data_IF_388691323393
#
_entry.id   IF_388691323393
#
_cell.length_a   1.000
_cell.length_b   1.000
_cell.length_c   1.000
_cell.angle_alpha   90.00
_cell.angle_beta   90.00
_cell.angle_gamma   90.00
#
_symmetry.space_group_name_H-M   'P 1'
#
loop_
_entity.id
_entity.type
_entity.pdbx_description
1 polymer ?
#
# COMPACT_ATOMS: atom_id res chain seq x y z
N UNK A 1 -7.32 -15.82 -16.20
CA UNK A 1 -6.85 -14.05 -16.66
C UNK A 1 -5.91 -13.59 -15.20
N UNK A 2 -5.75 -13.45 -13.94
CA UNK A 2 -4.99 -13.60 -13.29
C UNK A 2 -3.44 -13.82 -13.85
N UNK A 3 -3.29 -14.80 -13.89
CA UNK A 3 -2.37 -15.21 -14.40
C UNK A 3 -1.46 -14.61 -15.94
N UNK A 4 -2.37 -14.14 -16.57
CA UNK A 4 -1.48 -13.70 -17.93
C UNK A 4 -1.47 -11.77 -17.25
N UNK A 5 -1.86 -11.65 -16.16
CA UNK A 5 -1.38 -10.56 -16.06
C UNK A 5 0.07 -10.77 -15.41
N UNK A 6 0.30 -11.50 -14.21
CA UNK A 6 1.34 -11.77 -13.87
C UNK A 6 2.36 -12.09 -15.00
N UNK A 7 1.74 -13.05 -16.22
CA UNK A 7 3.37 -13.01 -16.78
C UNK A 7 3.37 -11.45 -17.93
N UNK A 8 2.86 -10.53 -17.86
CA UNK A 8 2.58 -9.10 -18.58
C UNK A 8 2.78 -7.85 -17.43
N UNK A 9 3.33 -8.51 -16.12
CA UNK A 9 2.83 -7.51 -14.78
C UNK A 9 4.16 -6.20 -15.56
N UNK A 10 5.33 -6.13 -16.31
CA UNK A 10 6.12 -5.30 -16.57
C UNK A 10 5.55 -4.22 -17.13
N UNK A 11 5.10 -4.96 -18.60
CA UNK A 11 4.27 -4.34 -19.86
C UNK A 11 3.01 -3.76 -19.27
N UNK A 12 2.52 -3.79 -18.21
CA UNK A 12 1.20 -3.61 -17.72
C UNK A 12 1.27 -2.41 -17.13
N UNK A 13 2.77 -2.49 -16.24
CA UNK A 13 3.07 -1.23 -15.26
C UNK A 13 3.51 0.12 -16.32
N UNK A 14 4.48 -0.21 -16.91
CA UNK A 14 4.96 0.52 -17.69
C UNK A 14 3.55 1.61 -18.98
N UNK A 15 2.70 0.53 -19.24
CA UNK A 15 1.65 1.39 -19.81
C UNK A 15 0.00 1.92 -19.34
N UNK A 16 0.38 1.50 -17.65
CA UNK A 16 -0.63 2.17 -16.89
C UNK A 16 0.66 3.85 -16.42
N UNK A 17 1.61 3.37 -16.09
CA UNK A 17 2.76 4.66 -15.99
C UNK A 17 2.87 6.26 -17.16
N UNK A 18 2.44 5.56 -18.25
CA UNK A 18 2.41 6.13 -19.66
C UNK A 18 0.99 6.92 -19.47
N UNK A 19 -0.20 5.99 -18.93
CA UNK A 19 -1.40 6.48 -19.52
C UNK A 19 -1.91 7.78 -18.10
N UNK A 20 -1.38 7.26 -16.94
CA UNK A 20 -1.52 8.06 -15.88
C UNK A 20 -1.08 9.44 -16.06
N UNK A 21 0.50 9.46 -16.62
CA UNK A 21 1.25 10.86 -17.02
C UNK A 21 0.55 11.90 -17.72
N UNK A 22 -0.36 11.18 -18.76
CA UNK A 22 -1.09 11.77 -19.78
C UNK A 22 -2.15 12.62 -18.95
N UNK A 23 -2.88 11.82 -18.60
CA UNK A 23 -3.86 12.45 -17.68
C UNK A 23 -3.57 13.32 -16.99
N UNK A 24 -2.22 12.89 -15.80
CA UNK A 24 -1.94 14.13 -15.11
C UNK A 24 -1.76 15.59 -15.82
N UNK A 25 -1.12 15.57 -17.06
CA UNK A 25 -0.49 16.76 -17.27
C UNK A 25 -2.00 17.45 -17.64
N UNK A 26 -2.73 16.69 -18.12
CA UNK A 26 -4.58 17.27 -18.82
C UNK A 26 -5.18 17.74 -17.32
N UNK A 27 -4.97 17.05 -16.53
CA UNK A 27 -5.76 17.98 -15.19
C UNK A 27 -4.92 18.77 -13.96
N UNK A 28 -3.76 18.86 -14.37
CA UNK A 28 -3.15 19.45 -13.23
C UNK A 28 -1.51 20.15 -14.31
N UNK A 29 -1.10 20.66 -13.30
CA UNK A 29 0.57 21.30 -14.14
C UNK A 29 1.21 20.87 -13.06
N UNK A 30 0.81 19.20 -13.16
CA UNK A 30 2.19 17.82 -12.91
C UNK A 30 2.48 17.35 -13.77
N UNK A 31 3.88 17.21 -13.53
CA UNK A 31 4.27 16.54 -14.69
C UNK A 31 5.00 14.74 -14.26
N UNK A 32 5.44 14.99 -12.70
CA UNK A 32 5.74 13.46 -12.69
C UNK A 32 5.35 13.24 -11.51
N UNK A 33 4.79 12.20 -11.20
CA UNK A 33 4.54 11.33 -9.86
C UNK A 33 5.74 10.47 -9.06
N UNK A 34 5.50 10.92 -8.22
CA UNK A 34 6.76 9.84 -7.41
C UNK A 34 6.41 8.88 -6.31
N UNK A 35 6.44 8.19 -6.25
CA UNK A 35 6.10 6.72 -5.24
C UNK A 35 7.13 6.32 -4.98
N UNK A 36 7.08 6.04 -3.40
CA UNK A 36 7.70 5.49 -2.36
C UNK A 36 7.55 4.07 -1.45
N UNK A 37 7.98 2.86 -1.37
CA UNK A 37 7.55 2.33 -0.79
C UNK A 37 7.64 2.10 0.95
N UNK A 38 6.89 1.31 1.70
CA UNK A 38 7.11 0.70 3.13
C UNK A 38 7.03 -0.80 2.77
N UNK A 39 7.84 -1.78 3.47
CA UNK A 39 7.64 -3.33 3.43
C UNK A 39 8.13 -3.43 4.57
N UNK A 40 6.67 -3.90 5.52
CA UNK A 40 6.83 -4.79 6.29
C UNK A 40 7.11 -6.06 6.38
N UNK A 41 7.82 -6.76 7.15
CA UNK A 41 7.79 -8.02 7.71
C UNK A 41 8.20 -8.47 8.93
N UNK A 42 8.13 -9.70 9.26
CA UNK A 42 8.23 -10.51 10.97
C UNK A 42 9.57 -11.29 10.33
N UNK A 43 10.69 -11.17 11.24
CA UNK A 43 11.49 -12.09 11.21
C UNK A 43 11.51 -13.13 12.49
N UNK A 44 11.34 -14.69 12.22
CA UNK A 44 10.93 -15.47 12.70
C UNK A 44 12.28 -17.00 12.76
N UNK A 45 12.02 -17.27 14.05
CA UNK A 45 13.21 -18.54 14.21
C UNK A 45 12.85 -19.37 12.63
N UNK A 46 13.39 -20.65 12.90
CA UNK A 46 13.15 -21.97 11.82
C UNK A 46 12.08 -22.59 12.68
N UNK A 47 10.94 -22.34 13.53
CA UNK A 47 9.90 -22.91 13.87
C UNK A 47 9.01 -21.96 13.68
N UNK A 48 8.74 -20.88 13.12
CA UNK A 48 8.09 -19.51 12.62
C UNK A 48 7.24 -19.12 14.20
N UNK A 49 8.72 -18.96 15.48
CA UNK A 49 8.19 -18.22 16.41
C UNK A 49 8.87 -17.03 16.25
N UNK A 50 8.05 -15.98 17.02
CA UNK A 50 8.63 -14.77 17.10
C UNK A 50 9.83 -14.95 17.96
N UNK A 51 11.03 -13.31 16.94
CA UNK A 51 12.23 -13.74 17.67
C UNK A 51 12.50 -12.53 18.73
N UNK A 52 12.75 -12.68 20.17
CA UNK A 52 12.44 -12.09 21.45
C UNK A 52 14.23 -11.57 21.55
N UNK A 53 14.87 -12.38 21.10
CA UNK A 53 16.71 -11.22 21.05
C UNK A 53 17.01 -10.46 20.17
N UNK A 54 16.98 -8.75 20.90
CA UNK A 54 16.72 -7.85 20.08
C UNK A 54 18.39 -7.60 19.23
N UNK A 55 19.44 -8.81 19.78
CA UNK A 55 20.72 -8.43 18.98
C UNK A 55 20.71 -8.96 17.85
N UNK A 56 19.89 -10.07 17.49
CA UNK A 56 19.34 -10.55 16.23
C UNK A 56 18.98 -9.45 15.40
N UNK A 57 17.96 -8.99 15.87
CA UNK A 57 16.70 -7.90 15.01
C UNK A 57 17.69 -6.45 14.69
N UNK A 58 18.67 -5.90 15.60
CA UNK A 58 19.27 -5.19 15.21
C UNK A 58 20.48 -5.66 14.12
N UNK A 59 21.42 -5.94 14.49
CA UNK A 59 22.50 -6.93 13.54
C UNK A 59 21.40 -6.94 11.94
N UNK A 60 20.67 -7.66 12.01
CA UNK A 60 19.70 -7.79 10.77
C UNK A 60 18.73 -6.11 9.95
N UNK A 61 18.64 -5.49 11.17
CA UNK A 61 18.07 -3.86 10.50
C UNK A 61 19.29 -3.42 10.10
N UNK A 62 20.84 -3.13 11.32
CA UNK A 62 21.85 -2.76 10.33
C UNK A 62 22.49 -3.31 9.30
N UNK A 63 22.10 -4.56 8.76
CA UNK A 63 22.81 -5.58 7.07
C UNK A 63 21.98 -4.90 6.33
N UNK A 64 20.63 -4.58 6.53
CA UNK A 64 19.94 -4.20 5.36
C UNK A 64 19.44 -3.22 5.56
N UNK A 65 19.64 -1.79 6.12
CA UNK A 65 19.30 -0.62 6.48
C UNK A 65 18.47 -0.45 6.70
N UNK A 66 17.37 -1.02 7.53
CA UNK A 66 16.05 -1.46 8.13
C UNK A 66 16.24 -0.82 9.30
N UNK A 67 14.42 -0.99 10.08
CA UNK A 67 14.55 -0.14 10.95
C UNK A 67 12.89 -1.17 11.53
N UNK A 68 13.51 -1.33 13.09
CA UNK A 68 12.63 -1.99 13.65
C UNK A 68 10.68 -1.36 13.25
N UNK A 69 9.86 -2.34 13.79
CA UNK A 69 8.47 -1.79 13.81
C UNK A 69 7.67 -2.14 14.81
N UNK A 70 6.34 -1.74 14.96
CA UNK A 70 6.06 -2.03 16.12
C UNK A 70 5.33 -3.44 16.89
N UNK A 71 5.86 -4.53 16.20
CA UNK A 71 5.32 -5.87 16.03
C UNK A 71 6.67 -6.28 16.38
N UNK A 72 6.68 -7.41 17.43
CA UNK A 72 7.44 -8.04 18.11
C UNK A 72 8.33 -9.00 16.98
N UNK A 73 9.24 -8.30 16.84
CA UNK A 73 10.20 -8.77 15.61
C UNK A 73 9.83 -8.53 13.92
N UNK A 74 9.08 -7.26 13.92
CA UNK A 74 8.89 -6.68 12.92
C UNK A 74 9.57 -5.98 12.59
N UNK A 75 10.12 -5.69 10.97
CA UNK A 75 10.88 -5.04 10.99
C UNK A 75 10.30 -4.35 9.13
N UNK A 76 10.79 -3.07 8.89
CA UNK A 76 10.12 -2.48 7.71
C UNK A 76 11.52 -1.65 7.46
N UNK A 77 11.44 -1.85 5.73
CA UNK A 77 11.88 -1.32 4.98
C UNK A 77 11.67 -0.26 4.07
N UNK A 78 12.22 1.00 3.44
CA UNK A 78 11.75 2.29 3.22
C UNK A 78 12.45 2.25 1.92
N UNK A 79 11.65 2.77 0.46
CA UNK A 79 12.71 3.01 -0.47
C UNK A 79 12.55 3.96 -0.13
N UNK A 80 13.60 4.78 -1.66
CA UNK A 80 13.41 6.25 -1.91
C UNK A 80 12.29 6.77 -2.65
N UNK A 81 11.70 8.09 -2.94
CA UNK A 81 11.00 7.94 -4.20
C UNK A 81 11.51 8.24 -5.31
N UNK A 82 10.47 7.50 -5.73
CA UNK A 82 11.07 8.03 -7.49
C UNK A 82 10.05 8.03 -8.80
N UNK A 83 10.32 8.66 -9.62
CA UNK A 83 9.16 8.92 -10.26
C UNK A 83 9.50 7.34 -11.78
N UNK A 84 10.52 6.47 -11.68
CA UNK A 84 10.95 5.51 -12.18
C UNK A 84 10.50 4.09 -11.87
N UNK A 85 8.95 4.07 -11.95
CA UNK A 85 8.74 3.01 -11.22
C UNK A 85 8.71 1.05 -11.83
N UNK A 86 9.48 1.34 -12.54
CA UNK A 86 9.48 0.02 -13.32
C UNK A 86 10.81 -0.01 -12.11
N UNK A 87 11.50 0.30 -12.06
CA UNK A 87 13.06 0.70 -11.36
C UNK A 87 12.50 0.28 -10.01
N UNK A 88 11.30 0.92 -9.15
CA UNK A 88 11.30 0.71 -8.27
C UNK A 88 10.07 -0.74 -7.43
N UNK A 89 9.58 -1.15 -8.54
CA UNK A 89 9.08 -2.79 -8.81
C UNK A 89 10.13 -3.61 -8.68
N UNK A 90 11.38 -3.22 -9.48
CA UNK A 90 12.78 -4.55 -9.25
C UNK A 90 13.37 -4.31 -7.92
N UNK A 91 13.23 -2.70 -7.59
CA UNK A 91 13.58 -2.94 -6.07
C UNK A 91 13.32 -3.17 -5.00
N UNK A 92 11.86 -3.25 -5.02
CA UNK A 92 10.98 -3.95 -4.05
C UNK A 92 11.40 -5.20 -4.31
N UNK A 93 11.10 -5.81 -5.15
CA UNK A 93 11.54 -7.61 -5.60
C UNK A 93 13.01 -7.88 -4.96
N UNK A 94 14.05 -7.00 -5.48
CA UNK A 94 15.49 -7.48 -5.31
C UNK A 94 15.56 -7.45 -3.31
N UNK A 95 14.99 -6.34 -2.68
CA UNK A 95 14.62 -6.09 -1.22
C UNK A 95 13.86 -7.50 -0.63
N UNK A 96 12.80 -7.79 -1.32
CA UNK A 96 12.22 -9.32 -0.50
C UNK A 96 13.75 -10.50 -0.84
N UNK A 97 14.32 -10.43 -1.81
CA UNK A 97 15.22 -11.47 -2.20
C UNK A 97 16.40 -11.47 -1.06
N UNK A 98 16.68 -9.86 -0.76
CA UNK A 98 18.01 -9.87 0.21
C UNK A 98 17.59 -10.01 1.22
N UNK A 99 16.61 -9.90 1.37
CA UNK A 99 16.13 -10.33 3.13
C UNK A 99 15.91 -11.40 3.50
N UNK A 100 15.33 -12.45 2.38
CA UNK A 100 15.41 -13.59 2.52
C UNK A 100 16.88 -14.27 2.43
N UNK A 101 17.39 -13.93 1.87
CA UNK A 101 18.91 -14.57 1.78
C UNK A 101 19.38 -14.03 2.92
N UNK A 102 19.57 -13.05 3.65
CA UNK A 102 20.05 -12.62 4.74
C UNK A 102 19.45 -13.58 6.43
N UNK A 103 17.84 -13.43 6.10
CA UNK A 103 16.81 -14.15 7.26
C UNK A 103 17.67 -15.76 6.92
N UNK A 104 17.93 -16.64 5.53
CA UNK A 104 18.65 -18.01 6.16
C UNK A 104 19.95 -17.83 6.26
N UNK A 105 20.89 -16.91 6.05
CA UNK A 105 22.14 -16.80 7.03
C UNK A 105 22.48 -16.96 8.13
N UNK A 106 21.33 -16.29 8.70
CA UNK A 106 21.13 -16.60 10.29
C UNK A 106 20.36 -17.29 10.71
N UNK A 107 19.88 -18.31 10.09
CA UNK A 107 19.50 -19.58 10.45
C UNK A 107 17.75 -19.06 11.23
N UNK A 108 17.34 -17.90 10.11
CA UNK A 108 16.02 -17.22 10.24
C UNK A 108 14.80 -17.06 9.57
N UNK A 109 13.79 -17.18 9.76
CA UNK A 109 12.93 -17.11 7.94
C UNK A 109 12.44 -15.24 8.08
N UNK A 110 12.09 -14.96 6.93
CA UNK A 110 11.06 -13.88 6.73
C UNK A 110 10.21 -14.10 6.08
N UNK A 111 9.25 -13.06 6.94
CA UNK A 111 7.43 -13.81 7.00
C UNK A 111 6.77 -12.49 6.58
N UNK A 112 6.24 -12.59 4.98
CA UNK A 112 5.52 -11.68 4.32
C UNK A 112 4.21 -11.55 4.72
N UNK A 113 4.21 -12.53 5.59
CA UNK A 113 2.23 -12.57 5.76
C UNK A 113 1.59 -11.78 6.24
N UNK A 114 0.53 -11.23 6.21
CA UNK A 114 -0.19 -10.06 6.17
C UNK A 114 -0.35 -9.57 7.84
N UNK A 115 -0.87 -11.08 8.36
CA UNK A 115 -1.44 -11.35 9.21
C UNK A 115 -1.03 -12.55 10.47
N UNK A 116 0.54 -12.65 10.37
CA UNK A 116 1.26 -13.74 11.02
C UNK A 116 1.06 -14.39 12.59
N UNK A 117 0.26 -13.02 13.27
CA UNK A 117 0.14 -13.32 14.80
C UNK A 117 -0.93 -12.64 14.98
N UNK A 118 -2.11 -13.06 15.68
CA UNK A 118 -3.62 -12.49 15.97
C UNK A 118 -3.34 -11.37 17.15
N UNK A 119 -2.31 -11.55 17.70
CA UNK A 119 -2.44 -10.57 18.68
C UNK A 119 -1.09 -9.03 18.92
N UNK A 120 -0.45 -9.44 17.37
CA UNK A 120 0.41 -8.43 17.13
C UNK A 120 -0.03 -7.37 15.75
N UNK A 121 0.90 -6.58 15.70
CA UNK A 121 0.62 -5.84 14.12
C UNK A 121 0.66 -6.98 12.77
N UNK A 122 -0.30 -5.92 11.67
CA UNK A 122 -0.08 -6.72 10.53
C UNK A 122 0.93 -6.18 9.89
N UNK A 123 1.56 -6.87 8.63
CA UNK A 123 2.39 -6.87 7.63
C UNK A 123 1.97 -5.98 6.56
N UNK A 124 2.51 -4.84 5.91
CA UNK A 124 1.97 -4.06 4.26
C UNK A 124 2.94 -3.83 3.62
N UNK A 125 2.50 -3.45 2.08
CA UNK A 125 3.22 -2.90 1.42
C UNK A 125 2.67 -1.37 1.07
N UNK A 126 3.40 -0.38 1.57
CA UNK A 126 2.74 0.91 1.66
C UNK A 126 2.95 1.45 0.82
N UNK A 127 2.43 2.63 0.23
CA UNK A 127 2.77 2.98 -0.77
C UNK A 127 2.90 4.66 -0.43
N UNK A 128 3.37 5.67 -0.14
CA UNK A 128 3.72 6.66 -0.27
C UNK A 128 3.38 7.32 -1.95
N UNK A 129 2.88 8.11 -2.13
CA UNK A 129 2.31 9.01 -3.13
C UNK A 129 2.54 10.66 -2.78
N UNK A 130 3.47 11.39 -4.06
CA UNK A 130 3.42 12.51 -4.16
C UNK A 130 3.11 12.94 -5.79
N UNK A 131 2.71 14.22 -6.28
CA UNK A 131 2.51 14.56 -7.60
C UNK A 131 3.63 15.82 -7.65
N UNK A 132 4.45 16.32 -8.90
CA UNK A 132 5.28 17.02 -8.73
C UNK A 132 5.17 17.93 -10.08
N UNK A 133 5.65 18.99 -9.86
CA UNK A 133 5.85 19.96 -11.23
C UNK A 133 7.14 19.57 -11.66
N UNK A 134 7.23 20.75 -13.25
CA UNK A 134 8.97 20.30 -13.83
C UNK A 134 9.86 20.99 -13.28
N UNK A 135 9.80 21.17 -11.91
CA UNK A 135 10.95 21.71 -11.15
C UNK A 135 11.03 21.16 -10.40
N UNK A 136 10.08 19.95 -9.94
CA UNK A 136 10.38 19.29 -9.12
C UNK A 136 9.88 19.27 -8.00
N UNK A 137 8.96 20.48 -7.64
CA UNK A 137 8.10 20.80 -6.29
C UNK A 137 7.07 20.19 -6.23
N UNK A 138 6.88 19.52 -4.83
CA UNK A 138 5.67 18.70 -4.96
C UNK A 138 4.53 20.02 -4.61
N UNK A 139 3.29 19.72 -5.73
CA UNK A 139 2.16 20.44 -5.79
C UNK A 139 1.10 19.75 -5.30
N UNK A 140 1.08 18.87 -4.96
CA UNK A 140 0.08 17.91 -4.16
C UNK A 140 -0.90 18.51 -3.25
N UNK A 141 -1.55 19.70 -3.82
CA UNK A 141 -2.76 20.86 -2.83
C UNK A 141 -4.42 19.78 -2.56
N UNK A 142 -5.05 20.37 -1.69
CA UNK A 142 -5.77 19.99 -1.14
C UNK A 142 -7.04 19.39 -2.17
N UNK A 143 -7.28 19.77 -3.48
CA UNK A 143 -8.28 19.72 -4.22
C UNK A 143 -7.47 17.98 -5.07
N UNK A 144 -5.84 18.15 -5.14
CA UNK A 144 -5.68 16.83 -5.35
C UNK A 144 -5.36 15.76 -4.75
N UNK A 145 -4.96 15.97 -3.85
CA UNK A 145 -5.44 14.78 -2.67
C UNK A 145 -6.68 14.34 -3.20
N UNK A 146 -7.73 14.97 -2.36
CA UNK A 146 -8.96 15.18 -2.44
C UNK A 146 -9.36 13.93 -3.41
N UNK A 147 -9.15 14.34 -4.75
CA UNK A 147 -9.75 13.72 -5.92
C UNK A 147 -8.68 11.98 -5.98
N UNK A 148 -7.03 12.06 -5.81
CA UNK A 148 -6.62 10.56 -5.37
C UNK A 148 -6.76 9.88 -4.74
N UNK A 149 -7.10 10.62 -3.43
CA UNK A 149 -7.81 9.90 -2.31
C UNK A 149 -8.84 8.98 -2.75
N UNK A 150 -9.93 10.15 -3.27
CA UNK A 150 -11.21 9.51 -3.68
C UNK A 150 -11.35 8.52 -4.82
N UNK A 151 -10.29 8.66 -6.06
CA UNK A 151 -10.19 7.60 -6.81
C UNK A 151 -9.61 6.25 -6.04
N UNK A 152 -9.09 6.08 -5.45
CA UNK A 152 -8.26 5.20 -4.80
C UNK A 152 -9.19 4.38 -4.21
N UNK A 153 -9.80 5.00 -3.09
CA UNK A 153 -10.87 4.72 -2.21
C UNK A 153 -12.28 3.97 -3.23
N UNK A 154 -12.50 5.11 -3.94
CA UNK A 154 -14.30 4.33 -5.22
C UNK A 154 -13.19 2.61 -5.80
N UNK A 155 -12.03 2.91 -6.37
CA UNK A 155 -11.14 1.86 -6.71
C UNK A 155 -11.01 0.82 -5.88
N UNK A 156 -11.16 0.72 -4.79
CA UNK A 156 -10.24 -0.10 -3.72
C UNK A 156 -11.05 -1.47 -4.09
N UNK A 157 -12.32 -2.24 -4.07
CA UNK A 157 -12.54 -2.81 -3.90
C UNK A 157 -12.61 -4.05 -5.16
N UNK A 158 -12.39 -2.81 -6.04
CA UNK A 158 -12.00 -3.53 -7.70
C UNK A 158 -10.64 -4.07 -7.77
N UNK A 159 -9.41 -3.37 -6.81
CA UNK A 159 -8.29 -3.86 -6.86
C UNK A 159 -7.85 -5.23 -5.94
N UNK A 160 -8.68 -5.19 -5.00
CA UNK A 160 -8.33 -6.63 -3.69
C UNK A 160 -7.63 -7.10 -4.17
N UNK A 161 -7.82 -8.17 -5.11
CA UNK A 161 -7.65 -9.29 -5.38
C UNK A 161 -5.89 -8.93 -5.96
N UNK A 162 -5.42 -7.81 -6.89
CA UNK A 162 -3.92 -7.51 -6.77
C UNK A 162 -3.02 -6.84 -4.97
N UNK A 163 -3.80 -6.57 -4.40
CA UNK A 163 -3.64 -6.17 -3.30
C UNK A 163 -3.39 -6.61 -2.17
N UNK A 164 -4.06 -7.27 -2.01
CA UNK A 164 -4.30 -8.97 -1.44
C UNK A 164 -4.46 -9.84 -1.33
N UNK A 165 -3.92 -10.42 -2.57
CA UNK A 165 -3.93 -11.80 -3.03
C UNK A 165 -4.17 -13.40 -2.65
N UNK A 166 -3.52 -13.29 -1.31
CA UNK A 166 -3.88 -14.54 -0.26
C UNK A 166 -5.50 -14.54 0.73
N UNK A 167 -5.37 -15.45 0.95
CA UNK A 167 -6.77 -15.78 1.57
C UNK A 167 -6.24 -15.04 2.89
N UNK A 168 -5.35 -15.66 3.79
CA UNK A 168 -4.39 -15.12 5.24
C UNK A 168 -4.06 -13.41 5.05
N UNK A 169 -4.02 -12.93 3.70
CA UNK A 169 -3.85 -11.19 3.94
C UNK A 169 -5.37 -10.88 4.26
N UNK A 170 -6.48 -11.23 4.29
CA UNK A 170 -7.65 -10.71 4.78
C UNK A 170 -7.83 -10.94 6.22
N UNK A 171 -7.06 -11.51 7.17
CA UNK A 171 -7.34 -11.56 8.45
C UNK A 171 -6.69 -10.05 9.15
N UNK A 172 -5.91 -9.39 8.34
CA UNK A 172 -5.20 -8.26 9.02
C UNK A 172 -6.39 -7.09 8.85
N UNK A 173 -7.35 -7.06 8.15
CA UNK A 173 -8.61 -6.32 8.04
C UNK A 173 -9.92 -6.51 9.12
N UNK A 174 -9.59 -7.55 10.44
CA UNK A 174 -10.47 -8.03 11.05
C UNK A 174 -10.90 -6.44 11.92
N UNK A 175 -11.99 -6.18 12.30
CA UNK A 175 -12.52 -4.70 12.94
C UNK A 175 -11.92 -4.80 14.22
N UNK A 176 -12.51 -6.14 15.44
CA UNK A 176 -12.12 -6.04 16.71
C UNK A 176 -10.73 -6.35 16.70
N UNK A 177 -10.09 -6.90 15.94
CA UNK A 177 -8.28 -7.33 16.64
C UNK A 177 -7.91 -5.81 16.08
N UNK A 178 -8.15 -5.07 15.09
CA UNK A 178 -7.52 -3.93 14.96
C UNK A 178 -8.24 -2.57 16.20
N UNK A 179 -9.46 -2.86 16.61
CA UNK A 179 -9.70 -2.18 17.65
C UNK A 179 -9.24 -2.67 19.30
N UNK A 180 -8.60 -3.94 18.90
CA UNK A 180 -7.94 -4.57 20.23
C UNK A 180 -6.85 -3.47 20.20
N UNK A 181 -5.92 -3.66 19.28
CA UNK A 181 -4.38 -3.13 18.67
C UNK A 181 -4.68 -1.86 19.37
N UNK A 182 -5.66 -0.89 18.40
CA UNK A 182 -5.66 0.44 18.75
C UNK A 182 -5.62 0.90 20.33
N UNK A 183 -6.65 0.38 21.18
CA UNK A 183 -6.65 0.72 22.20
C UNK A 183 -5.36 0.47 23.37
N UNK A 184 -4.64 -0.73 22.28
CA UNK A 184 -3.41 -0.88 23.24
C UNK A 184 -2.42 0.03 22.64
N UNK A 185 -2.44 1.20 21.90
CA UNK A 185 -1.62 2.22 20.77
C UNK A 185 -0.73 1.31 19.90
N UNK A 186 -1.30 0.02 19.90
CA UNK A 186 -0.64 -0.35 18.42
C UNK A 186 -0.71 0.00 17.18
N UNK A 187 -0.02 -0.46 16.24
CA UNK A 187 -0.46 0.16 14.71
C UNK A 187 -1.15 -0.70 14.21
N UNK A 188 -2.16 -0.38 13.71
CA UNK A 188 -3.61 -1.09 13.33
C UNK A 188 -3.60 -1.05 11.67
N UNK A 189 -3.92 -2.38 10.90
CA UNK A 189 -4.11 -1.96 9.79
C UNK A 189 -5.60 -0.91 9.56
N UNK A 190 -6.10 -0.33 8.33
CA UNK A 190 -7.60 -0.01 7.89
C UNK A 190 -8.05 -0.89 7.83
N UNK A 191 -9.57 -1.28 8.24
CA UNK A 191 -10.68 -1.85 8.12
C UNK A 191 -11.92 -1.65 7.31
N UNK A 192 -11.81 0.02 6.75
CA UNK A 192 -12.72 0.78 6.43
C UNK A 192 -12.33 1.56 4.80
N UNK A 193 -12.84 1.85 3.95
CA UNK A 193 -12.52 2.80 3.24
C UNK A 193 -12.97 4.25 3.62
N UNK A 194 -11.48 5.04 3.91
CA UNK A 194 -11.30 6.22 4.64
C UNK A 194 -10.00 6.47 4.21
N UNK A 195 -9.97 7.93 4.36
CA UNK A 195 -9.03 8.79 4.42
C UNK A 195 -8.93 10.05 5.46
N UNK A 196 -7.74 10.29 5.74
CA UNK A 196 -7.22 11.62 7.03
C UNK A 196 -5.92 11.80 7.16
N UNK A 197 -6.27 13.23 7.72
CA UNK A 197 -4.58 14.05 7.67
C UNK A 197 -4.22 13.38 9.09
N UNK A 198 -2.55 12.47 9.14
CA UNK A 198 -1.88 12.06 9.63
C UNK A 198 -2.60 11.06 10.66
N UNK A 199 -4.11 10.33 10.10
CA UNK A 199 -4.61 9.49 10.88
C UNK A 199 -4.38 8.35 10.60
N UNK A 200 -3.65 7.61 11.26
CA UNK A 200 -3.38 6.33 11.17
C UNK A 200 -3.99 4.49 11.25
N UNK A 201 -5.68 5.31 11.28
CA UNK A 201 -6.79 4.40 11.51
C UNK A 201 -7.57 3.98 9.77
N UNK A 202 -7.12 5.54 9.36
CA UNK A 202 -7.90 4.98 7.72
C UNK A 202 -6.79 4.42 6.76
N UNK A 203 -7.26 4.30 5.72
CA UNK A 203 -6.94 3.18 4.21
C UNK A 203 -6.07 4.01 3.80
N UNK A 204 -5.85 5.43 3.73
CA UNK A 204 -5.26 6.86 3.12
C UNK A 204 -4.60 7.56 4.07
N UNK A 205 -3.68 7.62 4.72
CA UNK A 205 -3.46 8.61 5.83
C UNK A 205 -2.35 9.90 4.71
N UNK A 206 -2.68 11.29 5.02
CA UNK A 206 -1.99 12.07 4.11
C UNK A 206 -1.42 12.65 5.57
N UNK A 207 0.09 12.21 4.94
CA UNK A 207 0.82 12.39 5.92
C UNK A 207 1.56 13.99 5.64
N UNK A 208 1.45 15.09 6.25
CA UNK A 208 2.16 16.55 6.49
C UNK A 208 3.12 16.62 7.07
N UNK A 209 4.02 17.20 6.86
CA UNK A 209 5.36 17.73 7.94
C UNK A 209 5.00 19.33 7.79
N UNK A 210 5.05 20.07 8.96
CA UNK A 210 5.36 21.41 9.15
C UNK A 210 6.84 21.89 8.82
N UNK A 211 7.62 21.01 8.89
CA UNK A 211 9.01 21.63 8.59
C UNK A 211 9.34 21.26 7.28
N UNK A 212 8.95 20.37 6.03
CA UNK A 212 9.13 20.36 4.95
C UNK A 212 7.52 20.62 3.53
N UNK A 213 6.83 21.85 3.10
CA UNK A 213 6.17 21.59 2.26
C UNK A 213 6.27 20.64 1.34
N UNK A 214 7.31 20.27 0.78
CA UNK A 214 7.58 19.52 0.17
C UNK A 214 7.38 17.79 0.36
N UNK A 215 7.53 17.46 1.61
CA UNK A 215 6.85 16.17 1.81
C UNK A 215 5.06 15.47 1.83
N UNK A 216 4.06 16.50 1.44
CA UNK A 216 3.22 16.24 1.91
C UNK A 216 3.05 15.28 0.38
N UNK A 217 2.18 13.56 1.15
CA UNK A 217 2.10 13.13 0.23
C UNK A 217 0.81 11.93 0.65
N UNK A 218 -0.20 11.40 0.02
CA UNK A 218 -1.03 10.21 0.46
C UNK A 218 -0.04 8.85 0.78
N UNK A 219 -0.24 8.25 1.91
CA UNK A 219 0.10 6.75 2.57
C UNK A 219 -1.46 6.06 2.22
N UNK A 220 -0.92 5.21 0.81
CA UNK A 220 -1.94 3.93 0.48
C UNK A 220 -1.73 2.95 1.29
N UNK A 221 -2.39 2.48 2.46
CA UNK A 221 -2.05 1.25 3.71
C UNK A 221 -3.33 -0.08 3.22
N UNK A 222 -3.41 -0.25 2.22
CA UNK A 222 -4.38 -1.58 2.06
C UNK A 222 -3.47 -2.70 1.92
N UNK A 223 -2.70 -2.25 1.01
CA UNK A 223 -1.77 -3.63 0.00
C UNK A 223 -0.98 -3.94 1.25
N UNK A 224 -0.98 -5.72 1.18
CA UNK A 224 -0.34 -6.57 1.52
C UNK A 224 1.21 -6.73 1.47
N UNK A 225 1.89 -7.19 2.03
CA UNK A 225 3.44 -7.41 2.08
C UNK A 225 3.64 -8.38 1.09
N UNK A 226 2.68 -9.33 0.67
CA UNK A 226 2.93 -10.43 -0.30
C UNK A 226 2.27 -9.41 -1.21
N UNK A 227 1.80 -8.87 -1.77
CA UNK A 227 1.33 -8.24 -3.09
C UNK A 227 2.43 -8.05 -4.04
N UNK A 228 2.20 -8.35 -5.34
CA UNK A 228 2.65 -8.04 -6.86
C UNK A 228 2.82 -6.55 -6.70
N UNK A 229 4.15 -6.23 -6.39
CA UNK A 229 4.63 -4.88 -6.85
C UNK A 229 4.00 -4.12 -8.02
N UNK A 230 4.38 -4.77 -9.13
CA UNK A 230 3.80 -4.23 -10.93
C UNK A 230 2.49 -4.35 -10.69
N UNK A 231 1.70 -5.15 -10.29
CA UNK A 231 0.03 -5.17 -10.90
C UNK A 231 -0.26 -4.18 -9.48
N UNK A 232 0.37 -3.79 -7.99
CA UNK A 232 -0.49 -3.19 -7.12
C UNK A 232 0.00 -1.31 -7.83
N UNK A 233 0.93 -1.48 -8.40
CA UNK A 233 1.35 -0.10 -8.51
C UNK A 233 0.54 0.50 -10.43
N UNK A 234 0.59 -0.83 -10.96
CA UNK A 234 -0.33 -0.39 -12.39
C UNK A 234 -1.93 0.11 -11.76
N UNK A 235 -2.40 -0.86 -10.22
CA UNK A 235 -3.76 -0.91 -10.10
C UNK A 235 -4.33 0.51 -9.55
N UNK A 236 -3.26 1.12 -8.90
CA UNK A 236 -3.20 2.26 -8.09
C UNK A 236 -2.86 3.82 -8.98
N UNK A 237 -1.96 3.42 -9.93
CA UNK A 237 -2.15 4.36 -11.28
C UNK A 237 -3.46 4.54 -12.13
N UNK A 238 -4.37 3.27 -12.25
CA UNK A 238 -5.58 3.54 -12.62
C UNK A 238 -6.23 4.13 -12.10
N UNK A 239 -6.36 3.82 -10.69
CA UNK A 239 -7.31 4.23 -9.84
C UNK A 239 -7.22 5.90 -9.79
N UNK A 240 -5.78 6.36 -9.66
CA UNK A 240 -5.94 7.59 -9.34
C UNK A 240 -6.15 8.51 -11.19
N UNK A 241 -5.62 7.99 -11.82
CA UNK A 241 -6.47 8.21 -13.01
C UNK A 241 -7.75 8.39 -13.32
N UNK A 242 -8.60 7.20 -12.57
CA UNK A 242 -9.93 7.56 -12.57
C UNK A 242 -10.30 8.86 -11.87
N UNK A 243 -9.63 8.82 -10.14
CA UNK A 243 -9.58 9.65 -9.48
C UNK A 243 -10.12 11.25 -10.33
N UNK A 244 -8.72 11.70 -10.72
CA UNK A 244 -8.33 12.98 -11.46
C UNK A 244 -9.28 13.04 -12.74
N UNK A 245 -9.87 11.96 -13.50
CA UNK A 245 -10.69 12.35 -14.25
C UNK A 245 -12.28 12.50 -13.67
N UNK A 246 -12.67 12.06 -12.73
CA UNK A 246 -13.92 11.97 -12.34
C UNK A 246 -14.24 13.07 -11.33
N UNK A 247 -13.54 13.47 -10.79
CA UNK A 247 -12.92 14.51 -10.09
C UNK A 247 -14.57 14.78 -8.78
N UNK A 248 -14.52 13.53 -8.19
CA UNK A 248 -15.69 12.86 -7.54
C UNK A 248 -15.52 12.64 -5.82
N UNK A 249 -15.92 13.58 -4.69
CA UNK A 249 -15.71 13.48 -3.46
C UNK A 249 -16.78 12.29 -2.62
N UNK A 250 -16.52 11.06 -3.53
CA UNK A 250 -17.84 10.35 -2.60
C UNK A 250 -17.38 9.97 -0.74
N UNK A 251 -16.05 9.80 -0.21
CA UNK A 251 -15.54 9.79 0.40
C UNK A 251 -14.93 11.30 1.53
N UNK A 252 -15.61 11.58 2.43
CA UNK A 252 -15.05 12.70 3.02
C UNK A 252 -13.92 12.49 3.51
N UNK A 253 -12.76 13.17 4.54
CA UNK A 253 -11.89 13.45 5.47
C UNK A 253 -12.66 13.39 6.99
N UNK A 254 -11.86 12.00 6.95
CA UNK A 254 -11.85 11.82 8.64
C UNK A 254 -11.00 12.09 9.62
N UNK A 255 -11.32 13.13 10.55
CA UNK A 255 -10.55 13.55 12.11
C UNK A 255 -10.56 12.64 13.11
N UNK A 256 -11.17 11.98 13.21
CA UNK A 256 -11.45 10.77 14.53
C UNK A 256 -10.94 9.66 14.45
N UNK A 257 -11.16 8.89 14.93
CA UNK A 257 -10.87 7.19 14.73
C UNK A 257 -11.67 7.10 13.89
N UNK A 258 -11.16 6.23 12.88
CA UNK A 258 -12.26 5.91 11.10
C UNK A 258 -12.11 4.04 11.96
N UNK A 259 -12.38 3.65 13.36
CA UNK A 259 -13.05 2.37 13.47
C UNK A 259 -14.58 2.81 14.39
N UNK A 260 -14.95 4.23 14.92
CA UNK A 260 -15.84 4.40 15.20
C UNK A 260 -17.28 4.33 14.40
N UNK A 261 -18.63 3.89 14.66
CA UNK A 261 -19.39 3.51 14.07
C UNK A 261 -20.07 4.80 13.65
N UNK A 262 -20.03 6.23 14.31
CA UNK A 262 -20.52 7.39 13.68
C UNK A 262 -20.17 7.96 12.47
N UNK A 263 -19.30 7.38 11.74
CA UNK A 263 -18.88 7.28 10.79
C UNK A 263 -19.78 6.51 9.50
N UNK A 264 -20.12 5.84 9.83
CA UNK A 264 -20.77 4.90 9.01
C UNK A 264 -19.94 4.31 7.93
N UNK A 265 -18.52 4.54 7.93
CA UNK A 265 -17.77 4.02 6.77
C UNK A 265 -17.86 2.22 5.95
N UNK A 266 -17.84 2.44 4.56
CA UNK A 266 -17.91 1.46 3.84
C UNK A 266 -16.66 0.52 4.35
N UNK A 267 -16.97 -0.88 4.75
CA UNK A 267 -15.77 -1.54 5.56
C UNK A 267 -15.15 -2.10 3.77
N UNK A 268 -13.44 -2.38 4.19
CA UNK A 268 -12.93 -3.16 2.81
C UNK A 268 -13.03 -4.86 2.90
N UNK A 269 -13.07 -5.43 1.86
CA UNK A 269 -13.31 -6.66 1.67
C UNK A 269 -12.77 -7.59 2.73
N UNK A 270 -13.46 -8.17 3.17
CA UNK A 270 -13.15 -9.44 4.24
C UNK A 270 -12.97 -10.67 3.75
N UNK A 271 -12.55 -10.85 2.63
CA UNK A 271 -12.50 -12.49 2.02
C UNK A 271 -12.35 -11.96 0.63
N UNK A 272 -11.16 -13.47 0.05
CA UNK A 272 -10.73 -13.58 -0.96
C UNK A 272 -11.70 -13.66 -2.02
N UNK A 273 -12.71 -14.57 -1.44
CA UNK A 273 -14.43 -15.00 -2.45
C UNK A 273 -14.71 -13.19 -2.69
N UNK A 274 -15.17 -12.87 -2.11
CA UNK A 274 -15.58 -11.21 -2.14
C UNK A 274 -14.60 -10.53 -3.22
N UNK A 275 -13.34 -10.47 -3.16
CA UNK A 275 -12.47 -10.02 -4.11
C UNK A 275 -12.59 -10.70 -5.39
N UNK A 276 -12.22 -11.90 -5.52
CA UNK A 276 -12.71 -12.53 -6.76
C UNK A 276 -13.80 -12.23 -7.58
N UNK A 277 -15.13 -11.92 -6.50
CA UNK A 277 -16.49 -11.53 -7.00
C UNK A 277 -15.93 -10.15 -7.85
N UNK A 278 -15.29 -9.33 -6.91
CA UNK A 278 -15.44 -8.09 -7.64
C UNK A 278 -14.47 -8.01 -8.79
N UNK A 279 -13.10 -8.91 -8.71
CA UNK A 279 -12.49 -8.84 -10.32
C UNK A 279 -12.77 -9.11 -11.14
N UNK A 280 -14.33 -10.14 -10.89
CA UNK A 280 -15.02 -10.45 -12.34
C UNK A 280 -15.96 -10.04 -12.69
N UNK A 281 -16.36 -8.65 -12.26
CA UNK A 281 -17.72 -8.23 -12.63
C UNK A 281 -17.44 -7.60 -13.62
N UNK A 282 -18.23 -7.35 -14.77
CA UNK A 282 -18.29 -6.80 -15.88
C UNK A 282 -17.93 -5.30 -16.06
N UNK A 283 -18.08 -4.45 -14.86
CA UNK A 283 -17.82 -2.89 -14.52
C UNK A 283 -16.60 -3.01 -13.93
N UNK A 284 -16.02 -3.82 -13.61
CA UNK A 284 -14.15 -3.78 -13.19
C UNK A 284 -13.42 -3.00 -14.07
N UNK A 285 -13.37 -1.68 -14.31
CA UNK A 285 -12.39 -0.80 -14.92
C UNK A 285 -11.40 -1.01 -14.98
N UNK A 286 -10.54 -1.48 -13.60
CA UNK A 286 -9.14 -2.04 -13.72
C UNK A 286 -8.88 -3.14 -14.23
N UNK A 287 -9.85 -3.58 -13.99
CA UNK A 287 -9.43 -5.04 -14.55
C UNK A 287 -9.35 -4.72 -16.43
N UNK A 288 -10.01 -3.97 -17.00
CA UNK A 288 -10.59 -3.57 -18.08
C UNK A 288 -9.25 -2.69 -18.40
N UNK A 289 -8.91 -2.13 -17.92
CA UNK A 289 -7.35 -1.11 -18.17
C UNK A 289 -6.43 -1.79 -18.33
N UNK A 290 -6.10 -3.20 -17.46
CA UNK A 290 -5.06 -3.55 -17.64
C UNK A 290 -5.03 -4.65 -19.16
N UNK A 291 -6.17 -4.98 -19.53
CA UNK A 291 -6.43 -6.08 -20.37
C UNK A 291 -6.04 -5.10 -21.99
N UNK A 292 -6.89 -3.68 -21.59
CA UNK A 292 -5.89 -2.89 -23.20
C UNK A 292 -4.58 -3.08 -22.86
N UNK A 293 -3.85 -2.72 -21.66
CA UNK A 293 -2.91 -2.95 -21.73
C UNK A 293 -1.40 -4.17 -22.16
N UNK A 294 -2.33 -5.25 -22.57
CA UNK A 294 -1.49 -6.43 -22.91
C UNK A 294 -1.42 -6.21 -24.51
#
# INVERSE_FOLDING_TARGET
MLELFYLNRHKILEKSHQNFLKILSKNSNSHHIKIGCELEFFLLDKNNNKIFNNNIIDNFCNSLKAKREQGEGQIEIITDFTDNLLNLATEVENIKNKINHFANNINCNACFDSKPFEDDCGSALQFNISLHDEKNYNIFDDNLIEHCANGLLDSSHFMMLFLAPKLQDYYRFDLELNKKLFYLKKYTAPVNLSFGSDNRSCAIRICKSTNSPNSKRLEYRIASANADIYLSLSAILIALTYGLNAKKVNYPMIYGNAFDEIYKLESILKNIEESQNYFHKKDNFIVKKMLEFL
#
